data_IF_202214498790
#
_entry.id   IF_202214498790
#
_cell.length_a   1.000
_cell.length_b   1.000
_cell.length_c   1.000
_cell.angle_alpha   90.00
_cell.angle_beta   90.00
_cell.angle_gamma   90.00
#
_symmetry.space_group_name_H-M   'P 1'
#
loop_
_entity.id
_entity.type
_entity.pdbx_description
1 polymer ?
#
# COMPACT_ATOMS: atom_id res chain seq x y z
N UNK A 1 7.46 -6.53 -28.65
CA UNK A 1 7.26 -6.66 -27.85
C UNK A 1 7.94 -5.15 -26.90
N UNK A 2 7.15 -4.35 -26.02
CA UNK A 2 8.04 -3.22 -24.85
C UNK A 2 8.19 -3.79 -23.81
N UNK A 3 9.36 -3.86 -23.51
CA UNK A 3 9.77 -3.15 -21.95
C UNK A 3 9.53 -2.24 -21.80
N UNK A 4 8.50 -2.11 -20.39
CA UNK A 4 8.21 -1.31 -19.66
C UNK A 4 9.79 -0.45 -18.69
N UNK A 5 10.48 0.13 -18.73
CA UNK A 5 11.49 0.30 -17.59
C UNK A 5 10.88 1.16 -16.77
N UNK A 6 10.70 0.67 -15.53
CA UNK A 6 10.11 1.12 -14.78
C UNK A 6 10.81 1.46 -13.42
N UNK A 7 11.14 3.08 -13.10
CA UNK A 7 12.17 3.48 -12.26
C UNK A 7 12.15 2.59 -10.51
N UNK A 8 13.45 2.62 -10.42
CA UNK A 8 13.61 1.98 -9.40
C UNK A 8 13.65 2.85 -7.66
N UNK A 9 12.54 4.01 -8.17
CA UNK A 9 12.54 5.04 -6.79
C UNK A 9 11.35 4.67 -6.38
N UNK A 10 10.22 3.94 -6.42
CA UNK A 10 9.07 2.81 -6.17
C UNK A 10 9.41 2.78 -4.42
N UNK A 11 10.17 2.61 -3.98
CA UNK A 11 10.53 1.58 -2.60
C UNK A 11 10.16 2.20 -1.59
N UNK A 12 10.63 3.43 -1.39
CA UNK A 12 9.95 4.23 -0.22
C UNK A 12 9.18 4.48 1.00
N UNK A 13 8.01 4.39 0.19
CA UNK A 13 6.50 4.75 1.41
C UNK A 13 5.77 4.24 2.14
N UNK A 14 7.05 2.84 2.67
CA UNK A 14 6.30 1.82 3.58
C UNK A 14 6.75 2.26 4.89
N UNK A 15 6.66 3.18 5.72
CA UNK A 15 7.94 3.81 6.74
C UNK A 15 6.69 4.37 7.64
N UNK A 16 5.79 4.38 8.13
CA UNK A 16 5.51 4.88 9.60
C UNK A 16 5.62 3.31 11.15
N UNK A 17 6.52 3.36 11.97
CA UNK A 17 6.97 2.52 13.21
C UNK A 17 7.44 1.44 12.35
N UNK A 18 8.54 1.10 11.99
CA UNK A 18 9.89 -0.08 12.59
C UNK A 18 9.56 -1.01 11.59
N UNK A 19 8.42 -1.97 11.14
CA UNK A 19 8.81 -3.03 9.92
C UNK A 19 8.17 -2.68 8.77
N UNK A 20 8.75 -3.29 7.54
CA UNK A 20 8.17 -3.15 6.51
C UNK A 20 7.14 -3.78 6.20
N UNK A 21 5.92 -3.22 6.05
CA UNK A 21 4.20 -3.71 6.03
C UNK A 21 3.58 -3.91 4.74
N UNK A 22 3.58 -4.67 4.07
CA UNK A 22 2.68 -4.82 3.14
C UNK A 22 0.83 -4.90 2.71
N UNK A 23 0.58 -4.42 2.22
CA UNK A 23 -0.63 -4.97 1.91
C UNK A 23 -1.69 -5.12 0.69
N UNK A 24 -1.79 -6.38 0.77
CA UNK A 24 -2.50 -6.97 -0.68
C UNK A 24 -3.78 -6.33 -1.22
N UNK A 25 -4.23 -6.69 -2.24
CA UNK A 25 -5.86 -6.38 -3.06
C UNK A 25 -6.73 -6.34 -2.18
N UNK A 26 -6.41 -7.82 -1.46
CA UNK A 26 -7.91 -7.78 -0.03
C UNK A 26 -7.63 -7.41 0.92
N UNK A 27 -6.97 -6.18 1.45
CA UNK A 27 -6.53 -5.87 2.71
C UNK A 27 -5.69 -6.50 3.66
N UNK A 28 -5.64 -7.56 3.28
CA UNK A 28 -4.59 -8.42 4.16
C UNK A 28 -3.30 -7.56 4.37
N UNK A 29 -2.97 -7.76 5.95
CA UNK A 29 -1.41 -7.31 5.87
C UNK A 29 -0.50 -7.94 5.98
N UNK A 30 0.44 -8.09 5.32
CA UNK A 30 2.07 -9.06 5.65
C UNK A 30 3.34 -8.31 6.53
N UNK A 31 3.47 -9.10 6.97
CA UNK A 31 5.10 -8.87 7.40
C UNK A 31 6.62 -9.63 6.89
N UNK A 32 7.89 -8.62 6.74
CA UNK A 32 8.51 -9.37 5.92
C UNK A 32 9.15 -10.57 6.73
N UNK A 33 8.70 -11.80 6.07
CA UNK A 33 9.84 -13.39 6.65
C UNK A 33 10.82 -13.50 6.06
N UNK A 34 11.32 -13.25 5.11
CA UNK A 34 12.35 -13.18 4.74
C UNK A 34 13.58 -12.58 3.48
N UNK A 35 14.20 -11.97 3.61
CA UNK A 35 14.70 -11.13 2.31
C UNK A 35 16.22 -12.13 1.95
N UNK A 36 16.25 -12.05 0.55
CA UNK A 36 17.44 -12.81 -0.05
C UNK A 36 18.30 -11.77 -0.68
N UNK A 37 19.50 -11.90 -0.01
CA UNK A 37 20.36 -10.94 -0.48
C UNK A 37 20.64 -11.21 -2.22
N UNK A 38 21.08 -12.40 -2.95
CA UNK A 38 21.33 -12.93 -4.01
C UNK A 38 20.24 -12.68 -5.13
N UNK A 39 18.64 -12.66 -4.71
CA UNK A 39 17.89 -13.01 -5.54
C UNK A 39 16.87 -12.29 -5.31
N UNK A 40 17.26 -10.61 -5.07
CA UNK A 40 16.21 -9.66 -4.88
C UNK A 40 14.90 -9.70 -4.43
N UNK A 41 14.76 -11.16 -3.98
CA UNK A 41 13.30 -11.77 -3.45
C UNK A 41 12.97 -11.77 -1.91
N UNK A 42 11.84 -10.81 -2.01
CA UNK A 42 11.47 -10.20 -0.11
C UNK A 42 10.18 -11.48 -0.04
N UNK A 43 10.18 -12.83 0.33
CA UNK A 43 9.01 -13.14 1.40
C UNK A 43 8.53 -12.92 2.35
N UNK A 44 7.38 -12.48 2.12
CA UNK A 44 6.00 -11.79 2.91
C UNK A 44 5.38 -12.87 3.47
N UNK A 45 5.15 -12.79 5.14
CA UNK A 45 3.86 -13.93 5.67
C UNK A 45 3.00 -13.08 6.19
N UNK A 46 1.84 -13.30 6.37
CA UNK A 46 0.12 -12.45 7.07
C UNK A 46 0.61 -12.18 8.30
N UNK A 47 0.48 -11.00 8.86
CA UNK A 47 0.34 -10.73 9.84
C UNK A 47 0.02 -11.27 11.22
N UNK A 48 -1.07 -11.80 11.26
CA UNK A 48 -1.46 -12.55 12.02
C UNK A 48 -1.05 -14.39 12.11
N UNK A 49 -0.79 -14.13 13.58
CA UNK A 49 0.09 -15.31 14.26
C UNK A 49 -0.82 -16.64 13.83
N UNK A 50 -0.24 -17.69 12.90
CA UNK A 50 -1.44 -18.57 12.66
C UNK A 50 -1.43 -18.56 11.86
N UNK A 51 -1.77 -18.02 10.88
CA UNK A 51 -2.09 -17.59 9.24
C UNK A 51 -1.42 -18.16 8.56
N UNK A 52 -1.43 -19.40 7.62
CA UNK A 52 -0.67 -20.13 6.58
C UNK A 52 0.04 -19.12 5.53
N UNK A 53 -1.07 -18.08 4.83
CA UNK A 53 -0.33 -17.25 3.45
C UNK A 53 0.63 -16.54 3.61
N UNK A 54 1.48 -17.14 2.79
CA UNK A 54 2.41 -16.45 2.25
C UNK A 54 2.49 -15.47 1.24
N UNK A 55 3.59 -14.27 0.83
CA UNK A 55 3.41 -14.19 -0.58
C UNK A 55 4.78 -13.57 -0.99
N UNK A 56 5.42 -13.45 -1.95
CA UNK A 56 6.95 -13.02 -2.51
C UNK A 56 6.85 -11.89 -3.64
N UNK A 57 7.45 -10.78 -3.38
CA UNK A 57 7.50 -9.71 -4.16
C UNK A 57 9.38 -10.39 -5.01
N UNK A 58 9.62 -10.18 -6.04
CA UNK A 58 10.42 -10.10 -6.62
C UNK A 58 11.18 -8.51 -7.41
N UNK A 59 12.45 -8.21 -6.88
CA UNK A 59 12.58 -6.92 -6.97
C UNK A 59 12.15 -6.06 -8.54
N UNK A 60 12.03 -7.19 -9.56
CA UNK A 60 11.69 -6.72 -10.85
C UNK A 60 10.16 -6.36 -11.23
N UNK A 61 9.24 -7.07 -10.28
CA UNK A 61 7.66 -7.54 -9.65
C UNK A 61 7.11 -6.89 -9.13
N UNK A 62 6.21 -5.37 -9.10
CA UNK A 62 5.64 -4.45 -8.40
C UNK A 62 4.41 -5.66 -7.89
N UNK A 63 4.19 -6.51 -8.08
CA UNK A 63 2.90 -7.54 -7.97
C UNK A 63 3.82 -8.37 -6.58
N UNK A 64 2.66 -9.10 -5.57
CA UNK A 64 3.32 -9.68 -4.74
C UNK A 64 2.79 -11.28 -5.37
N UNK A 65 3.95 -12.23 -5.95
CA UNK A 65 3.35 -13.56 -6.09
C UNK A 65 3.18 -14.31 -5.10
N UNK A 66 1.88 -14.08 -5.28
CA UNK A 66 1.03 -15.21 -4.44
C UNK A 66 1.44 -16.57 -3.90
N UNK A 67 2.12 -17.29 -3.14
CA UNK A 67 2.24 -18.19 -2.85
C UNK A 67 0.86 -19.15 -2.78
N UNK A 68 0.84 -20.52 -3.41
CA UNK A 68 -0.29 -21.88 -3.64
C UNK A 68 -1.13 -21.66 -2.26
N UNK A 69 -1.06 -21.16 -1.16
CA UNK A 69 -1.98 -21.29 -0.30
C UNK A 69 -2.51 -19.56 0.16
N UNK A 70 -3.62 -18.88 -0.65
CA UNK A 70 -3.83 -17.87 -0.51
C UNK A 70 -4.84 -17.50 0.98
N UNK A 71 -5.36 -18.80 1.24
CA UNK A 71 -6.61 -18.84 1.69
C UNK A 71 -6.10 -18.44 3.26
N UNK A 72 -6.91 -17.28 3.44
CA UNK A 72 -6.57 -16.91 5.32
C UNK A 72 -7.37 -17.32 6.48
N UNK A 73 -7.01 -17.50 7.21
CA UNK A 73 -7.83 -18.04 8.52
C UNK A 73 -9.04 -17.19 9.12
N UNK A 74 -8.49 -15.96 8.88
CA UNK A 74 -9.70 -14.62 9.69
C UNK A 74 -9.62 -13.98 8.47
N UNK A 75 -10.48 -12.54 8.85
CA UNK A 75 -11.01 -11.99 7.77
C UNK A 75 -9.49 -11.08 8.00
N UNK A 76 -10.05 -9.63 6.56
CA UNK A 76 -9.07 -8.10 6.78
C UNK A 76 -9.98 -7.71 7.30
N UNK A 77 -8.20 -6.96 8.18
CA UNK A 77 -8.96 -6.24 9.73
C UNK A 77 -9.55 -5.11 8.65
N UNK A 78 -10.65 -4.58 9.71
CA UNK A 78 -11.54 -3.42 9.55
C UNK A 78 -11.02 -1.90 8.95
N UNK A 79 -9.93 -1.64 9.79
CA UNK A 79 -9.20 -0.67 10.18
C UNK A 79 -8.30 -0.38 8.49
N UNK A 80 -7.51 -1.05 7.87
CA UNK A 80 -6.82 -1.12 6.85
C UNK A 80 -7.36 -1.41 5.50
N UNK A 81 -9.13 -1.63 5.78
CA UNK A 81 -10.04 -1.86 4.45
C UNK A 81 -10.30 -0.59 4.89
N UNK A 82 -11.03 0.22 5.60
CA UNK A 82 -11.23 1.90 6.10
C UNK A 82 -10.01 2.81 5.15
N UNK A 83 -9.17 2.28 5.71
CA UNK A 83 -7.83 2.88 5.14
C UNK A 83 -7.74 2.88 3.76
N UNK A 84 -7.47 1.67 3.47
CA UNK A 84 -7.44 1.72 1.77
C UNK A 84 -8.35 1.95 0.94
N UNK A 85 -10.01 2.57 1.87
CA UNK A 85 -10.87 2.70 0.97
C UNK A 85 -10.51 4.28 0.91
N UNK A 86 -10.07 5.14 2.23
CA UNK A 86 -9.85 6.72 2.07
C UNK A 86 -8.74 7.18 1.27
N UNK A 87 -7.40 6.26 1.10
CA UNK A 87 -6.65 6.50 0.46
C UNK A 87 -7.15 6.16 -1.39
N UNK A 88 -8.03 5.13 -1.66
CA UNK A 88 -7.93 5.15 -3.08
C UNK A 88 -9.12 6.22 -3.23
N UNK A 89 -10.13 6.85 -2.35
CA UNK A 89 -10.82 8.50 -2.76
C UNK A 89 -10.15 8.80 -3.13
N UNK A 90 -9.06 9.07 -2.20
CA UNK A 90 -8.10 10.58 -2.70
C UNK A 90 -7.37 10.41 -3.73
N UNK A 91 -7.09 9.20 -3.95
CA UNK A 91 -6.50 8.96 -5.50
C UNK A 91 -7.40 9.25 -6.66
N UNK A 92 -8.34 8.90 -6.03
CA UNK A 92 -9.68 9.26 -7.87
C UNK A 92 -10.15 10.64 -7.61
N UNK A 93 -9.89 11.55 -6.52
CA UNK A 93 -10.35 12.69 -6.51
C UNK A 93 -9.48 13.62 -6.72
N UNK A 94 -8.05 13.45 -6.86
CA UNK A 94 -6.81 13.83 -7.37
C UNK A 94 -6.60 14.10 -8.67
N UNK A 95 -7.45 12.29 -9.34
CA UNK A 95 -7.47 12.19 -10.38
C UNK A 95 -8.52 13.42 -11.61
N UNK A 96 -9.56 13.06 -10.60
CA UNK A 96 -10.93 14.02 -11.13
C UNK A 96 -10.69 15.48 -11.04
N UNK A 97 -9.49 16.10 -10.18
CA UNK A 97 -9.54 17.38 -9.89
C UNK A 97 -7.72 18.01 -10.31
N UNK A 98 -7.42 17.72 -11.39
CA UNK A 98 -5.96 17.99 -11.79
C UNK A 98 -5.34 19.37 -11.41
N UNK A 99 -6.67 20.52 -11.15
CA UNK A 99 -6.36 21.61 -10.81
C UNK A 99 -6.28 21.71 -9.24
N UNK A 100 -7.06 21.24 -8.85
CA UNK A 100 -6.94 21.13 -7.29
C UNK A 100 -6.27 20.83 -5.90
N UNK A 101 -5.21 21.75 -5.72
CA UNK A 101 -4.04 21.60 -4.80
C UNK A 101 -4.61 20.39 -4.06
N UNK A 102 -3.41 19.05 -4.37
CA UNK A 102 -3.30 17.83 -3.37
C UNK A 102 -3.77 18.02 -1.53
N UNK A 103 -3.04 19.26 -1.49
CA UNK A 103 -3.19 20.07 -0.19
C UNK A 103 -4.65 20.24 0.50
N UNK A 104 -5.60 20.64 -0.67
CA UNK A 104 -6.77 20.69 -0.40
C UNK A 104 -7.42 19.19 -0.10
N UNK A 105 -7.24 18.42 -0.93
CA UNK A 105 -8.05 17.64 -0.78
C UNK A 105 -7.64 16.08 -0.42
N UNK A 106 -6.34 16.30 0.78
CA UNK A 106 -6.29 15.53 1.52
C UNK A 106 -6.90 16.36 2.70
N UNK A 107 -6.67 17.53 3.26
CA UNK A 107 -7.34 18.44 4.21
C UNK A 107 -8.75 18.15 4.59
N UNK A 108 -9.06 18.29 2.94
CA UNK A 108 -10.99 18.39 2.87
C UNK A 108 -11.36 16.61 3.72
N UNK A 109 -10.86 15.53 3.09
CA UNK A 109 -10.93 14.05 3.37
C UNK A 109 -10.47 13.72 4.79
N UNK A 110 -9.56 14.05 5.27
CA UNK A 110 -9.41 14.26 6.53
C UNK A 110 -10.26 14.77 7.72
N UNK A 111 -11.18 16.34 7.32
CA UNK A 111 -12.02 16.53 8.20
C UNK A 111 -13.35 15.82 8.16
N UNK A 112 -13.37 15.30 7.14
CA UNK A 112 -14.70 14.23 6.75
C UNK A 112 -14.61 13.15 7.44
N UNK A 113 -13.55 12.38 8.14
CA UNK A 113 -12.92 10.93 8.55
C UNK A 113 -13.39 10.94 10.10
N UNK A 114 -14.04 10.36 10.51
CA UNK A 114 -13.94 9.81 12.67
C UNK A 114 -12.40 10.01 12.76
N UNK A 115 -12.39 10.44 14.13
CA UNK A 115 -11.16 10.87 14.74
C UNK A 115 -10.15 9.58 14.93
N UNK A 116 -10.91 8.58 15.20
CA UNK A 116 -10.08 7.53 15.44
C UNK A 116 -9.80 6.75 13.76
N UNK A 117 -10.52 6.82 12.91
CA UNK A 117 -10.07 6.75 11.30
C UNK A 117 -8.77 8.13 11.18
N UNK A 118 -8.67 8.90 11.37
CA UNK A 118 -8.01 10.15 11.10
C UNK A 118 -6.26 10.02 11.93
N UNK A 119 -6.79 9.19 12.88
CA UNK A 119 -5.28 8.53 14.09
C UNK A 119 -4.70 7.50 13.11
N UNK A 120 -5.67 6.88 12.41
CA UNK A 120 -5.04 5.63 11.82
C UNK A 120 -4.70 5.82 10.80
N UNK A 121 -4.65 6.95 10.13
CA UNK A 121 -4.28 7.38 8.60
C UNK A 121 -2.62 7.49 8.67
N UNK A 122 -2.41 7.38 7.17
CA UNK A 122 -0.78 7.77 7.13
C UNK A 122 -0.31 9.00 7.51
N UNK A 123 0.49 9.77 7.63
CA UNK A 123 0.91 11.22 7.47
C UNK A 123 0.95 11.58 6.63
N UNK A 124 0.58 13.21 6.62
CA UNK A 124 0.03 13.76 5.36
C UNK A 124 0.87 14.24 3.81
N UNK A 125 2.35 13.86 4.82
CA UNK A 125 3.29 13.51 3.58
C UNK A 125 3.30 12.12 3.04
N UNK A 126 2.97 11.05 4.03
CA UNK A 126 2.74 10.05 2.65
C UNK A 126 1.73 9.78 1.99
N UNK A 127 0.32 10.19 2.30
CA UNK A 127 -0.90 10.60 1.73
C UNK A 127 -0.61 11.48 0.53
N UNK A 128 0.06 12.42 0.71
CA UNK A 128 0.52 13.40 -0.65
C UNK A 128 1.41 12.90 -1.59
N UNK A 129 2.70 12.38 -1.07
CA UNK A 129 3.47 11.37 -2.10
C UNK A 129 2.42 10.03 -2.86
N UNK A 130 1.69 9.09 -1.79
CA UNK A 130 0.50 8.55 -2.39
C UNK A 130 0.02 8.99 -4.29
N UNK A 131 -1.09 10.04 -3.55
CA UNK A 131 -1.40 10.83 -4.55
C UNK A 131 -0.09 11.38 -5.79
N UNK A 132 0.58 11.59 -5.97
CA UNK A 132 1.85 12.35 -6.64
C UNK A 132 2.24 11.08 -7.87
N UNK A 133 2.67 9.95 -6.99
CA UNK A 133 3.21 8.98 -7.70
C UNK A 133 1.33 8.16 -8.61
N UNK A 134 0.49 8.39 -8.04
CA UNK A 134 -0.67 7.16 -8.82
C UNK A 134 -0.86 8.74 -9.78
N UNK A 135 -0.93 9.97 -9.63
CA UNK A 135 -0.86 11.07 -10.87
C UNK A 135 0.16 10.41 -12.01
N UNK A 136 1.78 10.25 -12.04
CA UNK A 136 2.45 10.59 -12.44
C UNK A 136 2.10 8.67 -13.47
N UNK A 137 1.77 7.79 -12.64
CA UNK A 137 1.85 6.60 -13.01
C UNK A 137 0.30 6.50 -14.17
N UNK A 138 -0.27 7.64 -13.56
CA UNK A 138 -1.79 7.40 -14.72
C UNK A 138 -1.36 8.36 -16.18
N UNK A 139 -0.25 8.65 -16.92
CA UNK A 139 0.02 9.51 -17.74
C UNK A 139 0.90 8.42 -18.59
#
# INVERSE_FOLDING_TARGET
MRTLEISEDKLADLNQLGGRILIDELNYEYRVDYESKTSNKITWRCLVVGCPPRCCINGYVNKPIKFKNSNHSHPADVNTIKKSLIVNDLKKEAQLYEDKPTRKIITEKQLNVSIETAISLPSYDALRQTVLNYQMSSK
#
